data_IF_380604962474
#
_entry.id   IF_380604962474
#
_cell.length_a   1.000
_cell.length_b   1.000
_cell.length_c   1.000
_cell.angle_alpha   90.00
_cell.angle_beta   90.00
_cell.angle_gamma   90.00
#
_symmetry.space_group_name_H-M   'P 1'
#
loop_
_entity.id
_entity.type
_entity.pdbx_description
1 polymer ?
#
# COMPACT_ATOMS: atom_id res chain seq x y z
N UNK A 1 -8.83 -43.73 5.31
CA UNK A 1 -9.63 -43.33 4.47
C UNK A 1 -9.51 -41.58 4.76
N UNK A 2 -8.56 -40.72 4.51
CA UNK A 2 -8.58 -40.09 3.07
C UNK A 2 -9.29 -38.93 3.44
N UNK A 3 -8.60 -37.50 3.65
CA UNK A 3 -9.35 -36.26 2.92
C UNK A 3 -9.72 -35.84 1.51
N UNK A 4 -10.56 -34.96 1.24
CA UNK A 4 -9.87 -34.02 0.66
C UNK A 4 -10.39 -32.43 0.91
N UNK A 5 -9.80 -31.38 1.50
CA UNK A 5 -10.20 -30.16 1.43
C UNK A 5 -10.08 -29.66 0.04
N UNK A 6 -11.52 -28.97 -0.05
CA UNK A 6 -12.10 -28.37 -1.83
C UNK A 6 -11.67 -27.13 -1.37
N UNK A 7 -11.12 -26.02 -1.80
CA UNK A 7 -10.52 -24.91 -2.63
C UNK A 7 -11.99 -24.33 -3.21
N UNK A 8 -12.63 -23.65 -2.88
CA UNK A 8 -13.30 -22.61 -3.88
C UNK A 8 -12.93 -21.00 -3.62
N UNK A 9 -11.83 -20.32 -3.97
CA UNK A 9 -11.94 -19.23 -3.92
C UNK A 9 -12.74 -19.11 -5.34
N UNK A 10 -13.45 -17.80 -4.88
CA UNK A 10 -14.65 -17.02 -6.27
C UNK A 10 -15.34 -16.32 -6.00
N UNK A 11 -15.26 -14.95 -5.54
CA UNK A 11 -16.05 -13.87 -5.63
C UNK A 11 -14.90 -12.65 -6.33
N UNK A 12 -14.72 -13.03 -7.73
CA UNK A 12 -14.11 -11.68 -8.64
C UNK A 12 -14.73 -12.01 -9.64
N UNK A 13 -15.83 -11.07 -10.02
CA UNK A 13 -16.55 -10.20 -10.81
C UNK A 13 -17.71 -8.99 -10.10
N UNK A 14 -17.20 -8.28 -10.12
CA UNK A 14 -18.28 -6.90 -10.01
C UNK A 14 -17.96 -5.27 -10.34
N UNK A 15 -16.31 -5.21 -10.40
CA UNK A 15 -16.01 -3.88 -10.04
C UNK A 15 -15.20 -3.55 -11.10
N UNK A 16 -15.15 -3.99 -12.55
CA UNK A 16 -14.26 -3.66 -13.21
C UNK A 16 -14.25 -2.85 -14.34
N UNK A 17 -15.66 -1.95 -14.49
CA UNK A 17 -16.22 -1.32 -15.28
C UNK A 17 -16.58 0.27 -14.86
N UNK A 18 -15.94 0.74 -14.21
CA UNK A 18 -16.09 2.43 -13.86
C UNK A 18 -14.26 2.78 -13.32
N UNK A 19 -13.95 3.22 -14.62
CA UNK A 19 -13.00 4.48 -14.16
C UNK A 19 -11.71 3.89 -15.47
N UNK A 20 -11.65 4.42 -16.56
CA UNK A 20 -10.90 4.29 -17.72
C UNK A 20 -10.21 5.52 -18.02
N UNK A 21 -9.28 6.07 -16.63
CA UNK A 21 -8.54 7.35 -16.32
C UNK A 21 -7.25 6.08 -15.74
N UNK A 22 -6.64 5.83 -16.70
CA UNK A 22 -5.27 5.01 -16.08
C UNK A 22 -4.34 5.88 -15.82
N UNK A 23 -4.15 6.47 -14.80
CA UNK A 23 -2.84 7.15 -13.95
C UNK A 23 -2.17 5.25 -13.94
N UNK A 24 -1.55 4.88 -14.62
CA UNK A 24 -0.49 3.96 -14.85
C UNK A 24 0.57 4.01 -13.53
N UNK A 25 0.06 3.54 -12.51
CA UNK A 25 0.85 3.19 -11.05
C UNK A 25 2.04 2.38 -11.73
N UNK A 26 3.19 2.94 -11.68
CA UNK A 26 4.81 2.22 -12.24
C UNK A 26 5.23 2.14 -10.91
N UNK A 27 5.35 0.98 -10.63
CA UNK A 27 5.72 -0.13 -9.69
C UNK A 27 7.60 -0.01 -10.25
N UNK A 28 7.46 1.22 -9.18
CA UNK A 28 9.17 1.72 -9.21
C UNK A 28 9.07 2.64 -8.03
N UNK A 29 10.14 2.08 -7.78
CA UNK A 29 11.21 2.76 -6.25
C UNK A 29 10.45 4.20 -6.16
N UNK A 30 9.23 4.32 -4.88
CA UNK A 30 9.41 6.16 -4.88
C UNK A 30 9.93 7.20 -5.64
N UNK A 31 11.35 7.46 -5.62
CA UNK A 31 12.47 8.21 -6.18
C UNK A 31 12.15 8.12 -7.29
N UNK A 32 11.90 6.97 -8.39
CA UNK A 32 11.86 7.32 -9.84
C UNK A 32 10.58 8.09 -10.10
N UNK A 33 9.10 8.01 -9.60
CA UNK A 33 8.35 8.27 -9.40
C UNK A 33 8.09 10.53 -9.19
N UNK A 34 8.90 10.40 -8.40
CA UNK A 34 8.85 11.88 -7.81
C UNK A 34 9.76 12.52 -8.85
N UNK A 35 11.10 11.99 -9.10
CA UNK A 35 11.67 12.53 -10.24
C UNK A 35 11.03 12.95 -11.25
N UNK A 36 10.53 11.63 -11.91
CA UNK A 36 9.42 11.85 -12.72
C UNK A 36 8.45 12.73 -12.84
N UNK A 37 7.90 13.09 -12.04
CA UNK A 37 6.79 14.15 -11.61
C UNK A 37 7.29 15.28 -12.15
N UNK A 38 8.76 15.44 -11.34
CA UNK A 38 9.30 16.96 -10.99
C UNK A 38 9.97 17.12 -12.43
N UNK A 39 10.19 16.03 -13.28
CA UNK A 39 10.77 16.60 -15.01
C UNK A 39 9.87 16.64 -15.34
N UNK A 40 8.40 16.21 -15.48
CA UNK A 40 7.38 16.28 -16.42
C UNK A 40 7.00 17.89 -16.06
N UNK A 41 7.16 18.35 -14.68
CA UNK A 41 6.85 19.46 -14.41
C UNK A 41 7.43 20.49 -14.78
N UNK A 42 8.88 20.67 -15.12
CA UNK A 42 10.23 21.36 -15.23
C UNK A 42 9.75 21.23 -17.02
N UNK A 43 9.61 20.36 -17.85
CA UNK A 43 9.45 20.54 -19.18
C UNK A 43 8.15 21.06 -19.59
N UNK A 44 6.93 21.54 -18.18
CA UNK A 44 5.91 22.34 -18.88
C UNK A 44 6.12 23.70 -18.60
N UNK A 45 6.70 23.49 -17.31
CA UNK A 45 7.14 25.03 -17.26
C UNK A 45 8.25 25.30 -17.62
N UNK A 46 9.52 24.78 -18.26
CA UNK A 46 10.52 25.17 -18.75
C UNK A 46 10.77 25.94 -20.17
N UNK A 47 9.53 24.77 -21.10
CA UNK A 47 9.50 25.10 -22.39
C UNK A 47 9.00 26.75 -23.00
N UNK A 48 10.27 27.87 -22.75
CA UNK A 48 10.43 28.72 -23.47
C UNK A 48 10.03 28.77 -24.97
N UNK A 49 9.14 28.87 -25.29
CA UNK A 49 8.93 29.03 -26.65
C UNK A 49 9.74 30.28 -27.24
N UNK A 50 10.46 30.05 -28.32
CA UNK A 50 11.40 31.51 -28.90
C UNK A 50 10.13 32.02 -29.44
N UNK A 51 10.77 33.79 -29.40
CA UNK A 51 9.52 34.19 -29.94
C UNK A 51 9.47 34.65 -31.31
N UNK A 52 8.15 34.06 -31.96
CA UNK A 52 7.63 34.37 -32.93
C UNK A 52 6.97 36.10 -32.99
N UNK A 53 7.90 36.78 -33.79
CA UNK A 53 7.34 38.28 -34.31
C UNK A 53 6.13 37.96 -34.77
N UNK A 54 4.87 38.29 -34.40
CA UNK A 54 3.70 39.06 -35.31
C UNK A 54 2.52 39.58 -34.51
N UNK A 55 1.68 40.47 -34.58
CA UNK A 55 0.98 41.42 -34.22
C UNK A 55 -0.58 41.24 -34.06
N UNK A 56 -0.76 41.57 -32.93
CA UNK A 56 -2.20 42.02 -33.02
C UNK A 56 -3.12 40.60 -32.48
N UNK A 57 -3.40 40.92 -30.88
CA UNK A 57 -4.33 40.15 -30.72
C UNK A 57 -4.35 40.56 -28.48
N UNK A 58 -5.74 41.29 -27.94
CA UNK A 58 -5.50 41.99 -26.82
C UNK A 58 -5.67 40.94 -25.88
N UNK A 59 -4.42 41.74 -24.84
CA UNK A 59 -4.13 40.87 -23.36
C UNK A 59 -4.96 39.62 -22.91
N UNK A 60 -4.29 39.07 -23.37
CA UNK A 60 -4.25 37.78 -22.08
C UNK A 60 -3.54 37.83 -21.37
N UNK A 61 -3.62 38.29 -19.79
CA UNK A 61 -2.43 38.79 -18.86
C UNK A 61 -1.43 37.32 -19.27
N UNK A 62 -0.25 37.82 -19.40
CA UNK A 62 0.95 36.74 -19.02
C UNK A 62 0.96 36.46 -18.04
N UNK A 63 1.09 35.29 -17.68
CA UNK A 63 1.21 35.06 -16.05
C UNK A 63 2.67 35.56 -15.22
N UNK A 64 2.44 36.89 -14.65
CA UNK A 64 3.39 37.32 -14.14
C UNK A 64 4.30 35.60 -13.57
N UNK A 65 5.80 35.88 -14.44
CA UNK A 65 6.89 35.08 -13.66
C UNK A 65 7.00 34.49 -11.89
N UNK A 66 6.38 35.82 -11.00
CA UNK A 66 6.21 35.81 -9.90
C UNK A 66 5.22 34.39 -9.25
N UNK A 67 3.69 34.36 -10.40
CA UNK A 67 3.07 33.83 -9.94
C UNK A 67 3.74 32.33 -10.15
N UNK A 68 3.90 32.26 -11.39
CA UNK A 68 4.52 31.02 -11.71
C UNK A 68 5.43 30.25 -10.85
N UNK A 69 6.96 30.81 -10.44
CA UNK A 69 7.71 30.41 -9.61
C UNK A 69 6.98 29.94 -7.84
N UNK A 70 5.74 30.74 -7.68
CA UNK A 70 5.24 30.62 -6.15
C UNK A 70 4.46 28.94 -7.07
N UNK A 71 3.88 29.06 -7.69
CA UNK A 71 2.66 27.95 -7.91
C UNK A 71 3.83 26.74 -7.87
N UNK A 72 4.78 26.63 -8.73
CA UNK A 72 6.07 25.58 -8.31
C UNK A 72 6.61 25.49 -7.25
N UNK A 73 6.67 26.68 -6.30
CA UNK A 73 6.90 25.91 -5.10
C UNK A 73 5.79 25.20 -4.36
N UNK A 74 4.58 25.25 -4.53
CA UNK A 74 3.50 25.05 -3.68
C UNK A 74 3.34 23.90 -4.19
N UNK A 75 3.43 23.31 -5.29
CA UNK A 75 3.59 21.85 -6.30
C UNK A 75 4.26 21.01 -5.51
N UNK A 76 5.89 21.92 -5.55
CA UNK A 76 7.03 20.93 -5.13
C UNK A 76 6.66 20.54 -3.56
N UNK A 77 6.50 21.72 -2.83
CA UNK A 77 6.55 21.34 -1.26
C UNK A 77 4.99 20.25 -1.03
N UNK A 78 3.79 20.29 -1.76
CA UNK A 78 2.86 19.34 -1.58
C UNK A 78 3.51 17.95 -2.31
N UNK A 79 4.33 17.65 -3.31
CA UNK A 79 4.20 16.61 -4.07
C UNK A 79 5.31 16.09 -2.50
N UNK A 80 6.81 16.70 -2.11
CA UNK A 80 7.09 16.05 -0.57
C UNK A 80 6.52 16.11 0.54
N UNK A 81 5.38 16.15 0.86
CA UNK A 81 4.51 16.02 1.59
C UNK A 81 3.54 14.65 1.87
N UNK A 82 3.07 14.76 0.14
CA UNK A 82 2.61 13.26 -0.01
C UNK A 82 3.59 12.50 -0.16
N UNK A 83 4.96 12.31 -0.37
CA UNK A 83 5.88 11.56 -0.69
C UNK A 83 6.13 10.73 0.68
N UNK A 84 6.22 11.97 1.92
CA UNK A 84 6.49 11.88 3.00
C UNK A 84 5.77 10.77 3.42
N UNK A 85 4.11 11.27 3.38
CA UNK A 85 3.23 10.73 4.33
C UNK A 85 2.88 9.43 3.57
N UNK A 86 3.13 9.01 2.23
CA UNK A 86 3.16 7.66 1.81
C UNK A 86 4.68 6.69 2.08
N UNK A 87 5.67 7.16 2.57
CA UNK A 87 6.49 6.44 2.89
C UNK A 87 6.10 6.21 4.75
N UNK A 88 5.45 6.87 5.48
CA UNK A 88 5.12 6.83 6.81
C UNK A 88 4.40 5.51 6.44
N UNK A 89 2.91 5.67 5.45
CA UNK A 89 1.71 4.22 5.13
C UNK A 89 2.44 3.03 5.16
N UNK A 90 3.60 3.65 4.54
CA UNK A 90 4.47 1.92 3.84
C UNK A 90 5.00 1.52 4.93
N UNK A 91 5.67 1.97 5.90
CA UNK A 91 6.11 1.81 7.11
C UNK A 91 4.86 0.87 8.04
N UNK A 92 3.74 1.83 8.14
CA UNK A 92 2.57 1.55 9.35
C UNK A 92 2.04 -0.27 8.99
N UNK A 93 2.20 -0.26 7.06
CA UNK A 93 1.46 -0.94 6.85
C UNK A 93 2.29 -2.41 7.22
N UNK A 94 3.70 -1.98 6.98
CA UNK A 94 4.76 -3.01 7.21
C UNK A 94 4.68 -3.45 8.58
N UNK A 95 4.55 -2.36 9.75
CA UNK A 95 4.12 -3.00 10.80
C UNK A 95 3.09 -3.24 11.41
N UNK A 96 2.00 -3.13 10.71
CA UNK A 96 0.98 -3.79 11.34
C UNK A 96 0.61 -5.09 10.62
N UNK A 97 1.40 -5.60 9.54
CA UNK A 97 1.57 -6.88 9.10
C UNK A 97 2.59 -7.41 10.24
N UNK A 98 3.61 -7.07 10.35
CA UNK A 98 4.38 -7.59 11.25
C UNK A 98 3.56 -8.39 13.36
N UNK A 99 2.86 -7.09 13.35
CA UNK A 99 1.81 -7.05 14.35
C UNK A 99 1.02 -8.27 14.05
N UNK A 100 0.22 -8.29 13.17
CA UNK A 100 -0.58 -9.75 13.26
C UNK A 100 0.03 -10.78 12.77
N UNK A 101 1.19 -10.92 12.31
CA UNK A 101 1.62 -12.52 11.85
C UNK A 101 2.41 -12.80 13.41
N UNK A 102 3.05 -11.23 14.64
CA UNK A 102 3.20 -12.15 15.48
C UNK A 102 2.06 -12.24 16.51
N UNK A 103 0.82 -11.97 16.50
CA UNK A 103 -0.39 -12.52 16.99
C UNK A 103 -1.31 -13.99 16.54
N UNK A 104 -1.26 -14.22 15.19
CA UNK A 104 -1.15 -15.57 15.07
C UNK A 104 -0.34 -16.60 15.21
N UNK A 105 0.81 -15.82 15.23
CA UNK A 105 1.59 -17.03 15.99
C UNK A 105 1.60 -17.30 17.38
N UNK A 106 1.46 -16.56 18.20
CA UNK A 106 1.21 -16.57 19.79
C UNK A 106 -0.15 -17.46 19.80
N UNK A 107 -1.38 -17.09 19.09
CA UNK A 107 -2.72 -17.71 19.01
C UNK A 107 -1.94 -19.39 18.62
N UNK A 108 -1.49 -19.82 17.75
CA UNK A 108 -1.33 -21.04 16.95
C UNK A 108 -0.43 -22.08 17.71
N UNK A 109 0.51 -21.25 18.66
CA UNK A 109 1.23 -21.69 19.85
C UNK A 109 0.36 -21.94 21.35
N UNK A 110 -0.63 -20.90 21.39
CA UNK A 110 -1.44 -21.05 22.77
C UNK A 110 -2.38 -22.38 22.11
N UNK A 111 -3.08 -22.28 21.23
CA UNK A 111 -3.76 -23.16 21.24
C UNK A 111 -2.89 -24.53 20.84
N UNK A 112 -2.24 -25.00 20.67
CA UNK A 112 -1.37 -26.18 20.22
C UNK A 112 -1.01 -26.54 22.23
N UNK A 113 -0.64 -25.34 23.05
CA UNK A 113 -0.49 -25.81 24.50
C UNK A 113 -1.05 -26.12 24.98
N UNK A 114 -2.81 -25.47 24.83
CA UNK A 114 -3.86 -25.95 25.75
C UNK A 114 -4.36 -27.14 25.01
N UNK A 115 -4.31 -27.71 23.69
CA UNK A 115 -4.89 -28.97 23.29
C UNK A 115 -3.77 -30.04 23.77
N UNK A 116 -2.51 -29.98 23.84
CA UNK A 116 -1.44 -31.06 24.57
C UNK A 116 -1.68 -31.24 25.78
N UNK A 117 -1.99 -29.81 26.93
CA UNK A 117 -2.44 -29.93 28.76
C UNK A 117 -3.62 -30.37 28.58
N UNK A 118 -4.74 -30.54 27.94
CA UNK A 118 -6.03 -31.51 27.86
C UNK A 118 -5.57 -33.00 27.45
N UNK A 119 -5.15 -32.83 26.33
CA UNK A 119 -4.36 -34.28 26.33
C UNK A 119 -3.75 -35.44 27.35
N UNK A 120 -2.70 -34.65 27.81
CA UNK A 120 -2.09 -35.14 29.14
C UNK A 120 -3.07 -34.94 30.29
N UNK A 121 -4.32 -34.59 30.46
CA UNK A 121 -5.01 -34.77 31.54
C UNK A 121 -6.37 -35.63 31.01
N UNK A 122 -6.27 -35.89 29.81
CA UNK A 122 -7.27 -37.05 29.57
C UNK A 122 -6.61 -38.63 29.39
N UNK A 123 -4.99 -38.68 29.53
CA UNK A 123 -3.84 -39.84 29.31
C UNK A 123 -4.09 -40.05 30.76
N UNK A 124 -3.98 -39.09 31.51
CA UNK A 124 -3.63 -39.03 33.13
C UNK A 124 -4.97 -40.06 33.53
N UNK A 125 -6.43 -39.52 33.02
CA UNK A 125 -7.05 -39.59 33.44
C UNK A 125 -7.98 -41.24 33.51
N UNK A 126 -7.42 -41.71 32.32
CA UNK A 126 -7.30 -43.18 31.70
C UNK A 126 -6.16 -44.37 32.31
N UNK A 127 -5.02 -43.56 32.38
CA UNK A 127 -4.37 -44.37 33.29
C UNK A 127 -4.50 -44.69 34.57
N UNK A 128 -5.29 -43.53 35.37
CA UNK A 128 -6.16 -43.58 36.66
C UNK A 128 -6.90 -44.71 36.22
N UNK A 129 -7.61 -44.96 35.33
CA UNK A 129 -9.07 -45.69 35.26
C UNK A 129 -8.18 -47.19 34.82
N UNK A 130 -7.42 -47.58 34.30
CA UNK A 130 -6.92 -48.59 33.80
C UNK A 130 -6.26 -49.35 35.29
N UNK A 131 -5.57 -48.72 36.22
CA UNK A 131 -4.73 -49.12 37.46
C UNK A 131 -5.95 -49.46 38.15
N UNK A 132 -7.29 -48.86 37.94
CA UNK A 132 -8.72 -49.60 39.42
C UNK A 132 -8.97 -50.80 38.55
N UNK A 133 -8.83 -50.98 37.45
CA UNK A 133 -9.28 -52.46 36.51
C UNK A 133 -8.60 -53.74 36.82
N UNK A 134 -7.15 -53.36 37.41
CA UNK A 134 -6.20 -54.29 37.30
C UNK A 134 -6.40 -54.68 39.21
#
# INVERSE_FOLDING_TARGET
>A
MVLPLQVIVSHSASNVLLSRSVLRCVVGSVSSAKNSVLQNLKSVFGSSVPPVDDSSHPSAARPLTSEVEEAKGVISARIREVTSRLAELESLKADFANSMNSEYAFFEQQQSADLAATLRTYAALQAKRADRCR
#
